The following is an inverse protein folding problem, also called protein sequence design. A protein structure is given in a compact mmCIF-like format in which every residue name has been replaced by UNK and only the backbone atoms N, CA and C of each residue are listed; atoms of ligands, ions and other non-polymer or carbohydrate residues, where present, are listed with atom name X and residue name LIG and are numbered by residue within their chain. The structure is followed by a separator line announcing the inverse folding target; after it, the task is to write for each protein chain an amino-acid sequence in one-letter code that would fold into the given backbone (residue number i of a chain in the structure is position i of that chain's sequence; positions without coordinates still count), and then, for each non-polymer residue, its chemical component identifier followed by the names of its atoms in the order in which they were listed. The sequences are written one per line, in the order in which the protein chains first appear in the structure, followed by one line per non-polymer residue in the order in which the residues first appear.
data_IF_699228249804
#
_entry.id   IF_699228249804
#
_cell.length_a   1.000
_cell.length_b   1.000
_cell.length_c   1.000
_cell.angle_alpha   90.00
_cell.angle_beta   90.00
_cell.angle_gamma   90.00
#
_symmetry.space_group_name_H-M   'P 1'
#
loop_
_entity.id
_entity.type
_entity.pdbx_description
1 polymer ?
#
# COMPACT_ATOMS: atom_id res chain seq x y z
N UNK A 1 20.25 9.99 -29.27
CA UNK A 1 20.96 8.96 -28.20
C UNK A 1 19.36 8.05 -28.37
N UNK A 2 18.74 6.84 -28.92
CA UNK A 2 17.43 6.43 -28.89
C UNK A 2 16.64 5.95 -27.58
N UNK A 3 15.63 6.52 -28.11
CA UNK A 3 14.30 6.39 -26.78
C UNK A 3 14.20 4.86 -26.90
N UNK A 4 14.33 4.26 -25.79
CA UNK A 4 13.63 2.98 -25.53
C UNK A 4 12.60 2.93 -25.03
N UNK A 5 10.98 3.47 -25.54
CA UNK A 5 9.87 3.57 -25.15
C UNK A 5 9.93 1.81 -25.02
N UNK A 6 10.25 1.20 -24.19
CA UNK A 6 9.96 0.21 -23.38
C UNK A 6 8.15 0.27 -23.31
N UNK A 7 7.44 -0.67 -24.57
CA UNK A 7 6.14 -0.90 -24.14
C UNK A 7 5.77 -1.34 -22.72
N UNK A 8 5.26 -0.63 -21.93
CA UNK A 8 4.42 -0.92 -20.97
C UNK A 8 2.88 -1.37 -21.75
N UNK A 9 3.48 -2.83 -21.22
CA UNK A 9 1.99 -3.48 -21.70
C UNK A 9 0.69 -3.06 -21.23
N UNK A 10 0.06 -3.31 -21.88
CA UNK A 10 -1.54 -2.84 -21.20
C UNK A 10 -1.86 -2.83 -19.83
N UNK A 11 -1.42 -1.25 -19.14
CA UNK A 11 -1.74 -0.84 -18.04
C UNK A 11 -2.83 -1.71 -17.25
N UNK A 12 -4.04 -1.87 -17.41
CA UNK A 12 -4.77 -3.20 -17.06
C UNK A 12 -4.36 -4.03 -16.78
N UNK A 13 -3.32 -4.62 -17.30
CA UNK A 13 -3.06 -5.84 -16.30
C UNK A 13 -2.10 -6.10 -15.26
N UNK A 14 -1.36 -4.37 -14.85
CA UNK A 14 -0.80 -4.70 -13.80
C UNK A 14 -1.15 -4.95 -12.49
N UNK A 15 -2.52 -4.50 -12.49
CA UNK A 15 -3.30 -4.38 -11.04
C UNK A 15 -4.47 -5.07 -10.82
N UNK A 16 -4.65 -6.50 -10.74
CA UNK A 16 -5.34 -7.25 -11.70
C UNK A 16 -6.71 -7.55 -10.25
N UNK A 17 -7.63 -7.94 -11.01
CA UNK A 17 -8.42 -9.13 -10.06
C UNK A 17 -8.21 -10.21 -8.96
N UNK A 18 -7.32 -10.88 -9.59
CA UNK A 18 -6.10 -11.80 -8.96
C UNK A 18 -5.65 -11.26 -7.75
N UNK A 19 -4.97 -10.27 -7.59
CA UNK A 19 -4.34 -9.36 -6.99
C UNK A 19 -5.45 -8.78 -5.41
N UNK A 20 -6.36 -8.20 -5.85
CA UNK A 20 -7.61 -8.12 -5.07
C UNK A 20 -8.09 -9.25 -4.36
N UNK A 21 -8.28 -10.40 -4.85
CA UNK A 21 -8.71 -11.94 -4.34
C UNK A 21 -7.25 -12.23 -3.75
N UNK A 22 -6.29 -12.44 -3.93
CA UNK A 22 -4.99 -12.56 -2.89
C UNK A 22 -4.55 -11.50 -1.97
N UNK A 23 -5.35 -10.36 -2.16
CA UNK A 23 -5.16 -9.70 -0.30
C UNK A 23 -6.24 -10.07 0.33
N UNK A 24 -7.75 -10.37 -0.27
CA UNK A 24 -8.68 -10.21 0.65
C UNK A 24 -8.31 -12.09 1.33
N UNK A 25 -7.82 -12.72 0.66
CA UNK A 25 -7.74 -14.13 1.18
C UNK A 25 -6.84 -14.18 2.36
N UNK A 26 -5.92 -13.50 1.88
CA UNK A 26 -4.39 -12.84 2.89
C UNK A 26 -4.51 -12.40 4.15
N UNK A 27 -5.88 -11.45 4.48
CA UNK A 27 -6.56 -10.55 5.13
C UNK A 27 -7.37 -11.96 6.39
N UNK A 28 -8.07 -12.69 5.29
CA UNK A 28 -9.13 -13.80 6.34
C UNK A 28 -8.34 -14.58 6.98
N UNK A 29 -7.37 -15.14 6.25
CA UNK A 29 -6.80 -16.22 6.52
C UNK A 29 -5.19 -16.02 7.35
N UNK A 30 -5.45 -15.03 8.55
CA UNK A 30 -4.16 -15.36 8.73
C UNK A 30 -3.60 -16.58 9.49
N UNK A 31 -2.78 -17.18 8.77
CA UNK A 31 -2.15 -18.39 9.13
C UNK A 31 -1.38 -18.39 10.55
N UNK A 32 -2.31 -19.73 11.11
CA UNK A 32 -2.06 -19.44 12.42
C UNK A 32 -0.51 -20.52 13.14
N UNK A 33 0.08 -20.91 11.82
CA UNK A 33 1.08 -22.34 11.49
C UNK A 33 2.20 -20.56 11.58
N UNK A 34 2.28 -19.32 10.99
CA UNK A 34 3.06 -18.27 11.06
C UNK A 34 3.40 -17.81 12.28
N UNK A 35 4.83 -17.66 12.53
CA UNK A 35 5.14 -17.50 13.84
C UNK A 35 5.25 -15.57 13.79
N UNK A 36 4.13 -15.30 14.05
CA UNK A 36 3.98 -13.78 14.05
C UNK A 36 4.32 -12.89 15.54
N UNK A 37 5.53 -12.13 15.35
CA UNK A 37 6.07 -11.44 16.88
C UNK A 37 5.19 -9.86 16.78
N UNK A 38 4.85 -9.82 17.90
CA UNK A 38 4.50 -8.01 17.82
C UNK A 38 6.06 -7.20 17.77
N UNK A 39 5.78 -6.19 17.48
CA UNK A 39 6.78 -5.03 16.74
C UNK A 39 6.21 -3.58 17.40
N UNK A 40 4.76 -2.96 17.32
CA UNK A 40 4.88 -2.14 18.24
C UNK A 40 2.64 -2.03 18.91
N UNK A 41 2.78 -1.80 19.62
CA UNK A 41 1.44 -1.85 20.56
C UNK A 41 1.16 -0.37 20.83
N UNK A 42 0.22 0.78 20.25
CA UNK A 42 0.43 2.36 21.20
C UNK A 42 -0.76 2.53 20.63
N UNK A 43 -1.34 2.82 21.62
CA UNK A 43 -3.15 3.48 22.21
C UNK A 43 -3.20 4.81 22.59
N UNK A 44 -4.06 5.51 21.95
CA UNK A 44 -5.00 6.65 22.68
C UNK A 44 -6.28 6.57 22.59
N UNK A 45 -7.05 7.57 23.18
CA UNK A 45 -8.44 7.21 23.27
C UNK A 45 -9.21 7.74 22.07
N UNK A 46 -8.53 8.13 21.31
CA UNK A 46 -8.73 7.95 19.44
C UNK A 46 -8.25 6.88 18.03
N UNK A 47 -7.50 6.44 18.70
CA UNK A 47 -6.33 5.65 18.02
C UNK A 47 -5.72 4.94 18.27
N UNK A 48 -6.20 3.50 18.15
CA UNK A 48 -5.02 2.29 18.54
C UNK A 48 -4.03 1.76 17.45
N UNK A 49 -3.19 1.58 17.47
CA UNK A 49 -2.22 1.14 16.57
C UNK A 49 -1.36 -0.49 17.13
N UNK A 50 -1.28 -1.22 16.19
CA UNK A 50 -0.07 -2.19 16.70
C UNK A 50 0.20 -2.74 15.27
N UNK A 51 1.10 -3.12 15.53
CA UNK A 51 1.78 -3.40 14.09
C UNK A 51 2.94 -5.14 14.48
N UNK A 52 2.99 -6.66 14.07
CA UNK A 52 3.56 -7.59 14.09
C UNK A 52 4.11 -8.07 12.90
N UNK A 53 5.41 -8.75 13.25
CA UNK A 53 6.03 -9.65 12.47
C UNK A 53 6.10 -10.76 12.01
N UNK A 54 6.51 -11.21 10.81
CA UNK A 54 6.83 -12.93 10.30
C UNK A 54 7.93 -12.76 10.18
N UNK A 55 9.25 -13.87 10.62
CA UNK A 55 10.36 -13.45 9.58
C UNK A 55 10.90 -15.26 9.16
N UNK A 56 10.28 -15.49 8.05
CA UNK A 56 10.14 -17.11 7.88
C UNK A 56 11.70 -17.28 7.24
N UNK A 57 12.13 -18.12 7.52
CA UNK A 57 13.50 -18.64 7.09
C UNK A 57 14.15 -18.62 5.86
N UNK A 58 13.16 -18.62 4.51
CA UNK A 58 13.64 -18.58 3.45
C UNK A 58 12.71 -18.06 2.43
N UNK A 59 12.03 -16.97 3.19
CA UNK A 59 10.82 -15.98 2.40
C UNK A 59 11.37 -14.12 3.34
N UNK A 60 10.66 -13.36 2.65
CA UNK A 60 10.83 -11.87 3.04
C UNK A 60 10.34 -11.93 4.38
N UNK A 61 10.70 -10.93 5.11
CA UNK A 61 10.03 -10.36 6.08
C UNK A 61 8.73 -10.01 6.06
N UNK A 62 7.43 -10.49 6.66
CA UNK A 62 6.36 -10.09 6.32
C UNK A 62 5.69 -8.97 7.70
N UNK A 63 5.16 -8.06 7.56
CA UNK A 63 4.51 -6.94 8.78
C UNK A 63 3.04 -6.72 8.68
N UNK A 64 2.70 -7.04 9.07
CA UNK A 64 0.86 -6.92 9.39
C UNK A 64 0.58 -5.86 10.48
N UNK A 65 0.08 -4.86 10.17
CA UNK A 65 -0.47 -3.62 11.01
C UNK A 65 -1.80 -3.39 10.98
N UNK A 66 -2.52 -3.04 12.30
CA UNK A 66 -4.03 -2.81 12.40
C UNK A 66 -4.01 -1.09 13.02
N UNK A 67 -4.21 -0.46 12.40
CA UNK A 67 -4.68 0.90 12.89
C UNK A 67 -6.42 0.85 13.00
N UNK A 68 -7.07 1.08 14.39
CA UNK A 68 -8.54 1.60 14.31
C UNK A 68 -8.15 3.67 14.70
N UNK A 69 -9.28 4.13 13.94
CA UNK A 69 -9.62 5.03 14.30
C UNK A 69 -11.15 5.34 14.95
N UNK A 70 -11.28 5.93 15.84
CA UNK A 70 -12.33 6.33 16.39
C UNK A 70 -12.57 7.73 15.96
N UNK A 71 -14.25 7.54 16.15
CA UNK A 71 -14.47 8.51 15.09
C UNK A 71 -14.70 9.22 13.93
N UNK A 72 -14.13 8.36 13.26
CA UNK A 72 -13.22 8.71 11.64
C UNK A 72 -14.58 7.43 10.83
N UNK A 73 -14.72 8.04 9.42
CA UNK A 73 -15.86 7.46 8.41
C UNK A 73 -14.57 6.68 7.84
N UNK A 74 -15.09 5.53 6.94
CA UNK A 74 -14.04 4.13 6.21
C UNK A 74 -14.09 5.91 4.94
N UNK A 75 -14.72 6.09 4.43
CA UNK A 75 -14.86 7.47 3.42
C UNK A 75 -13.57 8.66 3.62
N UNK A 76 -13.33 8.96 4.75
CA UNK A 76 -12.70 9.78 4.77
C UNK A 76 -11.39 9.36 5.22
N UNK A 77 -11.04 8.24 5.91
CA UNK A 77 -9.83 7.74 5.83
C UNK A 77 -9.26 7.00 4.36
N UNK A 78 -10.19 6.28 3.82
CA UNK A 78 -9.70 6.16 2.08
C UNK A 78 -9.82 7.67 1.27
N UNK A 79 -9.84 8.79 1.68
CA UNK A 79 -10.00 10.25 1.39
C UNK A 79 -8.14 10.57 1.48
N UNK A 80 -8.01 10.56 2.94
CA UNK A 80 -7.13 10.74 3.18
C UNK A 80 -6.34 10.02 2.85
N UNK A 81 -5.45 9.15 2.68
CA UNK A 81 -4.61 7.42 2.27
C UNK A 81 -4.50 7.69 0.53
N UNK A 82 -5.79 8.33 -0.32
CA UNK A 82 -5.54 8.33 -1.71
C UNK A 82 -5.22 9.45 -2.12
N UNK A 83 -5.02 10.54 -1.15
CA UNK A 83 -4.52 12.39 -1.40
C UNK A 83 -3.23 12.30 -1.42
N UNK A 84 -2.43 12.35 -2.90
CA UNK A 84 -1.10 12.26 -2.67
C UNK A 84 -0.84 13.39 -2.79
N UNK A 85 -1.30 14.14 -3.03
CA UNK A 85 -1.14 15.73 -2.66
C UNK A 85 -0.70 16.13 -1.10
N UNK A 86 -1.79 15.66 -0.28
CA UNK A 86 -1.93 16.04 1.04
C UNK A 86 -1.12 14.85 1.75
N UNK A 87 -0.15 14.03 1.02
CA UNK A 87 0.28 13.03 1.61
C UNK A 87 1.66 14.04 1.60
N UNK A 88 2.41 14.22 0.83
CA UNK A 88 3.47 15.70 0.93
C UNK A 88 3.60 16.33 1.94
N UNK A 89 2.27 16.68 2.35
CA UNK A 89 2.21 17.95 3.54
C UNK A 89 2.27 16.87 5.10
N UNK A 90 1.86 16.02 5.19
CA UNK A 90 1.70 15.02 6.41
C UNK A 90 2.98 14.33 6.54
N UNK A 91 3.32 13.36 5.72
CA UNK A 91 4.54 12.20 5.38
C UNK A 91 5.54 13.02 5.46
N UNK A 92 6.50 13.42 6.46
CA UNK A 92 7.52 13.61 6.39
C UNK A 92 8.76 12.55 5.63
N UNK A 93 8.19 11.95 5.06
CA UNK A 93 9.00 11.09 4.58
C UNK A 93 8.80 10.63 3.53
N UNK A 94 8.08 11.53 2.57
CA UNK A 94 7.62 11.54 1.15
C UNK A 94 8.17 12.71 0.80
N UNK A 95 9.24 13.58 -0.15
CA UNK A 95 9.91 14.24 -0.08
C UNK A 95 9.15 14.68 -1.92
N UNK A 96 8.78 13.60 -2.70
CA UNK A 96 7.82 14.05 -4.10
C UNK A 96 7.34 12.55 -4.12
N UNK A 97 6.27 13.13 -5.08
CA UNK A 97 5.46 11.79 -5.69
C UNK A 97 4.63 12.63 -6.69
N UNK A 98 4.37 12.08 -7.90
CA UNK A 98 4.32 12.12 -9.37
C UNK A 98 3.69 11.17 -9.83
N UNK A 99 2.34 11.67 -10.44
CA UNK A 99 1.32 10.51 -11.05
C UNK A 99 1.93 10.40 -12.21
N UNK A 100 2.69 8.93 -12.90
CA UNK A 100 2.85 8.89 -14.26
C UNK A 100 1.82 8.44 -15.00
N UNK A 101 1.34 7.46 -14.70
CA UNK A 101 -0.09 7.15 -15.95
C UNK A 101 -0.90 6.70 -14.52
N UNK A 102 -2.45 6.81 -15.58
CA UNK A 102 -3.68 6.17 -15.22
C UNK A 102 -4.49 6.01 -15.76
N UNK A 103 -4.63 4.39 -15.81
CA UNK A 103 -6.04 3.72 -16.49
C UNK A 103 -7.48 3.60 -15.98
N UNK A 104 -7.92 4.86 -16.76
CA UNK A 104 -9.17 5.26 -16.42
C UNK A 104 -10.29 4.01 -16.90
N UNK A 105 -9.45 2.80 -17.44
CA UNK A 105 -10.92 2.11 -17.69
C UNK A 105 -11.45 1.32 -15.99
N UNK A 106 -10.21 1.65 -15.47
CA UNK A 106 -10.11 0.43 -14.13
C UNK A 106 -9.23 0.82 -12.66
N UNK A 107 -9.27 2.36 -13.23
CA UNK A 107 -8.26 3.04 -11.97
C UNK A 107 -7.27 2.84 -11.44
N UNK A 108 -6.56 1.73 -12.60
CA UNK A 108 -4.87 1.59 -11.50
C UNK A 108 -4.09 2.29 -12.28
N UNK A 109 -3.21 2.64 -11.38
CA UNK A 109 -2.56 3.70 -11.30
C UNK A 109 -1.10 3.98 -10.94
N UNK A 110 -0.42 4.56 -11.69
CA UNK A 110 1.15 4.07 -11.83
C UNK A 110 2.03 5.60 -10.92
N UNK A 111 2.95 5.53 -10.19
CA UNK A 111 3.49 6.54 -9.62
C UNK A 111 4.71 6.42 -9.07
N UNK A 112 5.61 7.37 -9.08
CA UNK A 112 6.81 7.86 -8.96
C UNK A 112 6.77 8.55 -7.48
N UNK A 113 6.62 7.59 -6.07
CA UNK A 113 7.34 8.01 -4.64
C UNK A 113 8.81 8.48 -4.42
N UNK A 114 9.52 9.69 -3.77
CA UNK A 114 10.64 9.43 -3.20
C UNK A 114 10.52 9.31 -2.04
N UNK A 115 11.16 8.15 -1.10
CA UNK A 115 11.01 8.40 0.11
C UNK A 115 12.37 9.07 0.87
N UNK A 116 12.55 9.69 1.79
CA UNK A 116 13.88 10.26 2.43
C UNK A 116 13.97 9.20 4.09
N UNK A 117 14.43 8.54 4.41
CA UNK A 117 14.42 8.54 5.94
C UNK A 117 15.47 8.62 6.48
N UNK A 118 15.65 8.85 7.92
CA UNK A 118 16.84 9.44 8.69
C UNK A 118 18.16 8.37 8.35
N UNK A 119 19.37 8.95 8.34
CA UNK A 119 20.33 8.19 7.84
C UNK A 119 20.53 7.15 7.02
N UNK A 120 19.58 7.48 5.79
CA UNK A 120 18.97 6.43 4.52
C UNK A 120 19.53 7.21 3.32
N UNK A 121 20.24 6.77 2.55
CA UNK A 121 19.90 7.40 0.78
C UNK A 121 18.38 7.48 1.05
N UNK A 122 18.30 8.76 0.15
CA UNK A 122 16.47 8.73 -0.34
C UNK A 122 16.54 7.22 -1.31
N UNK A 123 14.83 6.49 -1.58
CA UNK A 123 14.93 5.78 -2.14
C UNK A 123 13.98 6.49 -3.04
N UNK A 124 13.58 5.56 -4.69
CA UNK A 124 12.85 5.82 -5.45
C UNK A 124 12.01 4.81 -5.45
N UNK A 125 10.48 4.97 -5.72
CA UNK A 125 9.15 3.93 -6.01
C UNK A 125 8.78 4.31 -7.59
N UNK A 126 9.10 3.29 -8.20
CA UNK A 126 7.86 3.37 -8.96
C UNK A 126 6.70 1.96 -8.93
N UNK A 127 5.49 2.47 -8.39
CA UNK A 127 4.42 1.72 -7.87
C UNK A 127 3.05 1.56 -8.55
N UNK A 128 2.94 0.50 -8.60
CA UNK A 128 1.16 0.83 -9.84
C UNK A 128 0.53 0.18 -8.41
N UNK A 129 -0.46 0.94 -8.08
CA UNK A 129 -1.86 0.80 -7.14
C UNK A 129 -3.43 0.34 -7.83
N UNK A 130 -3.85 -0.21 -7.22
CA UNK A 130 -5.53 0.32 -7.48
C UNK A 130 -6.14 0.10 -6.16
N UNK A 131 -7.71 1.25 -6.23
CA UNK A 131 -8.28 1.01 -5.04
C UNK A 131 -9.42 0.16 -6.07
N UNK A 132 -9.91 -0.77 -4.91
CA UNK A 132 -11.88 -1.33 -4.99
C UNK A 132 -12.26 -0.80 -3.59
N UNK A 133 -13.78 -0.76 -4.18
CA UNK A 133 -14.58 -0.41 -3.05
C UNK A 133 -15.37 -1.79 -3.21
N UNK A 134 -15.56 -2.28 -1.85
CA UNK A 134 -16.38 -3.95 -1.98
C UNK A 134 -17.52 -2.89 -1.06
N UNK A 135 -18.51 -3.99 -0.35
CA UNK A 135 -19.83 -3.50 0.37
C UNK A 135 -19.31 -3.19 1.68
N UNK A 136 -20.53 -3.17 2.11
CA UNK A 136 -20.45 -1.96 3.46
C UNK A 136 -19.69 -1.01 3.77
N UNK A 137 -19.10 -0.11 2.69
CA UNK A 137 -17.83 0.78 3.04
C UNK A 137 -16.50 0.68 3.14
N UNK A 138 -16.28 -1.29 2.66
CA UNK A 138 -14.94 -1.54 2.87
C UNK A 138 -14.27 -1.06 1.49
N UNK A 139 -12.69 -0.82 2.24
CA UNK A 139 -12.09 -0.35 0.51
C UNK A 139 -10.82 -0.83 0.60
N UNK A 140 -10.41 -1.70 -0.25
CA UNK A 140 -9.18 -1.91 -0.74
C UNK A 140 -8.08 -1.36 -1.32
N UNK A 141 -7.15 -1.57 -0.96
CA UNK A 141 -5.87 -0.90 -2.23
C UNK A 141 -4.60 -1.85 -2.00
N UNK A 142 -4.59 -2.29 -3.44
CA UNK A 142 -3.29 -3.01 -3.44
C UNK A 142 -2.34 -2.03 -3.70
N UNK A 143 -0.71 -2.18 -3.97
CA UNK A 143 0.30 -1.86 -4.50
C UNK A 143 0.90 -2.62 -4.83
N UNK A 144 1.88 -2.77 -5.77
CA UNK A 144 3.25 -3.51 -5.92
C UNK A 144 4.05 -3.01 -6.61
N UNK A 145 5.11 -2.96 -6.91
CA UNK A 145 6.24 -2.50 -8.01
C UNK A 145 6.11 -3.03 -9.19
N UNK A 146 5.84 -2.31 -10.61
CA UNK A 146 5.73 -3.39 -12.01
C UNK A 146 6.86 -4.35 -12.04
N UNK A 147 7.75 -4.37 -11.62
CA UNK A 147 9.28 -5.16 -11.62
C UNK A 147 9.60 -6.16 -10.37
N UNK A 148 8.82 -5.40 -9.30
CA UNK A 148 8.83 -6.45 -8.17
C UNK A 148 7.99 -6.33 -7.02
N UNK A 149 6.97 -7.66 -6.31
CA UNK A 149 5.96 -7.43 -5.60
C UNK A 149 6.15 -6.72 -4.44
N UNK A 150 5.71 -5.46 -3.46
CA UNK A 150 5.86 -5.13 -2.61
C UNK A 150 4.39 -4.69 -2.05
N UNK A 151 3.73 -5.48 -1.03
CA UNK A 151 2.43 -5.39 -0.53
C UNK A 151 2.94 -4.52 0.78
N UNK A 152 2.23 -3.40 0.75
CA UNK A 152 1.48 -2.39 1.71
C UNK A 152 -0.07 -2.34 1.97
N UNK A 153 -0.23 -3.35 3.07
CA UNK A 153 -2.16 -3.26 3.42
C UNK A 153 -2.13 -1.89 4.37
N UNK A 154 -3.10 -0.91 3.77
CA UNK A 154 -3.75 -0.67 4.93
C UNK A 154 -5.29 -0.55 5.04
N UNK A 155 -5.62 -1.17 6.00
CA UNK A 155 -6.67 -1.38 6.37
C UNK A 155 -7.26 0.09 7.01
N UNK A 156 -8.51 0.18 6.87
CA UNK A 156 -9.71 1.12 7.65
C UNK A 156 -10.56 0.50 8.64
#
# INVERSE_FOLDING_TARGET
MTCFANSFGRTSELVSEADLKFLVKNLDEIDESESWEAVIDKRNNLLHYNAKCCKPKNAPVKYLSVTVFENCTPELLRDFYMDNNYRKQWDKTVVEHEQLQLDRSNGTEIGRTIKKFPLLTPREYILAWRLWEGNDKTYYCFIKVPAYCLIFLVQS
#
